data_IF_853536845359
#
_entry.id   IF_853536845359
#
_cell.length_a   1.000
_cell.length_b   1.000
_cell.length_c   1.000
_cell.angle_alpha   90.00
_cell.angle_beta   90.00
_cell.angle_gamma   90.00
#
_symmetry.space_group_name_H-M   'P 1'
#
loop_
_entity.id
_entity.type
_entity.pdbx_description
1 polymer ?
#
# COMPACT_ATOMS: atom_id res chain seq x y z
N UNK A 1 17.73 8.59 -2.87
CA UNK A 1 18.61 9.74 -3.77
C UNK A 1 19.43 10.74 -2.83
N UNK A 2 18.98 11.09 -2.12
CA UNK A 2 19.71 12.49 -1.44
C UNK A 2 21.05 12.33 -0.63
N UNK A 3 21.48 11.19 -0.05
CA UNK A 3 22.43 10.67 0.21
C UNK A 3 24.11 11.43 -0.42
N UNK A 4 23.84 10.84 -1.73
CA UNK A 4 25.03 10.77 -2.87
C UNK A 4 25.14 12.30 -3.21
N UNK A 5 24.11 13.04 -3.13
CA UNK A 5 24.22 14.52 -4.00
C UNK A 5 24.97 14.93 -3.22
N UNK A 6 25.25 14.95 -1.16
CA UNK A 6 26.54 15.80 -0.71
C UNK A 6 27.85 15.16 -1.05
N UNK A 7 28.24 14.23 -1.86
CA UNK A 7 29.22 13.71 -2.23
C UNK A 7 29.79 14.35 -3.04
N UNK A 8 28.62 14.21 -4.60
CA UNK A 8 28.54 15.12 -5.66
C UNK A 8 29.38 16.61 -5.92
N UNK A 9 28.92 17.11 -4.75
CA UNK A 9 28.88 18.64 -4.19
C UNK A 9 30.05 18.97 -4.13
N UNK A 10 30.99 17.91 -3.30
CA UNK A 10 32.13 18.20 -2.89
C UNK A 10 33.30 18.88 -3.83
N UNK A 11 34.31 19.73 -3.40
CA UNK A 11 35.05 20.11 -4.37
C UNK A 11 36.14 19.07 -4.79
N UNK A 12 36.63 18.77 -6.46
CA UNK A 12 37.05 17.55 -6.84
C UNK A 12 38.67 17.56 -5.52
N UNK A 13 38.95 18.47 -5.17
CA UNK A 13 40.11 18.21 -4.05
C UNK A 13 39.60 17.41 -2.49
N UNK A 14 38.77 17.45 -2.22
CA UNK A 14 37.61 16.50 -1.64
C UNK A 14 37.13 15.13 -1.88
N UNK A 15 37.48 15.22 -3.10
CA UNK A 15 37.05 13.87 -3.81
C UNK A 15 35.55 13.93 -4.29
N UNK A 16 35.30 14.43 -3.99
CA UNK A 16 33.83 15.23 -5.32
C UNK A 16 33.63 15.22 -6.10
N UNK A 17 33.07 15.93 -7.08
CA UNK A 17 32.91 16.16 -8.71
C UNK A 17 32.54 17.74 -8.88
N UNK A 18 32.52 18.65 -7.71
CA UNK A 18 32.17 19.77 -7.67
C UNK A 18 31.06 20.41 -8.80
N UNK A 19 29.91 19.61 -9.12
CA UNK A 19 28.41 19.36 -9.80
C UNK A 19 27.68 20.00 -8.78
N UNK A 20 26.87 21.15 -8.86
CA UNK A 20 26.05 21.64 -7.80
C UNK A 20 24.95 20.40 -8.48
N UNK A 21 23.82 20.21 -7.22
CA UNK A 21 23.19 19.67 -6.94
C UNK A 21 21.51 19.80 -6.55
N UNK A 22 20.22 19.49 -6.94
CA UNK A 22 18.78 20.00 -6.21
C UNK A 22 18.43 18.67 -6.59
N UNK A 23 17.20 18.36 -5.55
CA UNK A 23 16.50 17.52 -5.14
C UNK A 23 14.94 17.78 -4.90
N UNK A 24 13.92 17.35 -5.88
CA UNK A 24 12.39 17.33 -5.20
C UNK A 24 12.42 16.88 -4.25
N UNK A 25 11.29 16.74 -3.06
CA UNK A 25 11.32 15.99 -2.03
C UNK A 25 9.70 15.99 -1.82
N UNK A 26 9.59 14.72 -2.05
CA UNK A 26 8.33 14.85 -1.44
C UNK A 26 7.67 13.73 -0.11
N UNK A 27 8.72 13.65 0.71
CA UNK A 27 8.45 13.09 2.24
C UNK A 27 9.72 14.40 2.96
N UNK A 28 8.97 15.11 3.60
CA UNK A 28 9.78 16.53 4.30
C UNK A 28 10.33 15.79 5.36
N UNK A 29 9.61 15.13 6.05
CA UNK A 29 10.81 14.36 7.44
C UNK A 29 11.94 13.59 7.17
N UNK A 30 12.35 13.27 6.17
CA UNK A 30 13.54 12.05 5.17
C UNK A 30 14.47 13.27 4.79
N UNK A 31 14.35 14.72 4.12
CA UNK A 31 15.04 15.48 3.54
C UNK A 31 15.25 15.72 4.79
N UNK A 32 14.78 16.45 6.00
CA UNK A 32 14.84 17.26 7.10
C UNK A 32 16.08 16.28 7.98
N UNK A 33 16.32 14.62 7.85
CA UNK A 33 16.63 13.98 8.36
C UNK A 33 18.43 13.99 7.25
N UNK A 34 18.03 13.59 5.99
CA UNK A 34 19.18 13.60 5.21
C UNK A 34 19.84 14.66 5.32
N UNK A 35 19.26 16.45 4.82
CA UNK A 35 19.79 16.95 4.69
C UNK A 35 20.49 17.20 3.49
N UNK A 36 19.64 16.55 2.44
CA UNK A 36 20.56 16.68 0.75
C UNK A 36 21.19 18.20 1.01
N UNK A 37 22.12 19.05 -0.18
CA UNK A 37 22.63 19.83 0.12
C UNK A 37 21.51 21.14 -0.40
N UNK A 38 20.39 20.63 -1.54
CA UNK A 38 19.31 21.44 -2.10
C UNK A 38 18.17 20.94 -2.46
N UNK A 39 17.17 21.25 -1.72
CA UNK A 39 15.58 20.63 -1.80
C UNK A 39 14.95 21.69 -1.97
N UNK A 40 13.82 21.00 -3.26
CA UNK A 40 12.43 21.95 -2.98
C UNK A 40 11.76 20.85 -2.26
N UNK A 41 10.80 20.73 -1.36
CA UNK A 41 9.37 20.46 -0.89
C UNK A 41 8.46 20.62 -1.68
N UNK A 42 7.52 19.20 -2.11
CA UNK A 42 6.59 19.58 -2.69
C UNK A 42 5.67 19.18 -2.13
N UNK A 43 4.25 19.70 -1.99
CA UNK A 43 2.92 19.26 -1.06
C UNK A 43 2.17 17.68 -2.52
N UNK A 44 2.82 17.59 -2.69
CA UNK A 44 2.25 16.19 -3.73
C UNK A 44 1.99 14.85 -3.30
N UNK A 45 1.27 14.18 -3.81
CA UNK A 45 1.45 12.85 -3.59
C UNK A 45 2.35 11.82 -3.60
N UNK A 46 3.04 11.08 -3.26
CA UNK A 46 4.16 9.83 -3.10
C UNK A 46 3.81 9.51 -4.64
N UNK A 47 4.65 9.36 -5.53
CA UNK A 47 4.94 9.52 -7.21
C UNK A 47 4.18 10.00 -8.08
N UNK A 48 4.19 11.52 -7.53
CA UNK A 48 3.70 12.71 -8.71
C UNK A 48 4.81 13.97 -8.01
N UNK A 49 5.73 13.90 -8.19
CA UNK A 49 6.96 15.22 -7.56
C UNK A 49 6.79 16.15 -8.40
N UNK A 50 5.81 16.35 -9.90
CA UNK A 50 5.76 17.51 -10.23
C UNK A 50 4.27 17.84 -10.43
N UNK A 51 3.29 17.47 -9.87
CA UNK A 51 2.45 18.01 -9.80
C UNK A 51 1.52 17.03 -10.22
N UNK A 52 -0.14 17.28 -10.66
CA UNK A 52 -1.17 16.55 -11.06
C UNK A 52 -0.88 16.12 -12.18
N UNK A 53 -1.38 15.63 -13.25
CA UNK A 53 -1.90 14.83 -14.57
C UNK A 53 -2.09 16.48 -15.50
N UNK A 54 -1.67 16.30 -16.14
CA UNK A 54 -2.42 17.10 -17.59
C UNK A 54 -1.78 19.05 -17.25
N UNK A 55 -1.20 19.62 -16.07
CA UNK A 55 -1.11 20.86 -15.49
C UNK A 55 0.47 21.03 -15.64
N UNK A 56 0.79 21.65 -16.78
CA UNK A 56 2.07 21.62 -17.53
C UNK A 56 2.62 23.03 -16.82
N UNK A 57 1.79 23.80 -16.63
CA UNK A 57 2.18 25.16 -15.99
C UNK A 57 2.64 24.93 -14.47
N UNK A 58 2.11 23.90 -13.64
CA UNK A 58 2.29 23.31 -12.29
C UNK A 58 3.86 22.40 -12.90
N UNK A 59 3.91 21.63 -13.87
CA UNK A 59 5.07 20.38 -13.59
C UNK A 59 6.15 21.47 -14.34
N UNK A 60 6.14 22.45 -14.98
CA UNK A 60 7.04 23.11 -15.17
C UNK A 60 7.63 24.23 -14.05
N UNK A 61 6.79 25.17 -13.35
CA UNK A 61 7.01 25.61 -12.31
C UNK A 61 8.07 25.18 -11.59
N UNK A 62 7.54 23.85 -10.97
CA UNK A 62 8.37 22.68 -9.95
C UNK A 62 9.43 22.19 -10.76
N UNK A 63 9.59 22.55 -12.02
CA UNK A 63 11.02 21.90 -12.48
C UNK A 63 11.94 23.93 -12.32
N UNK A 64 11.34 24.31 -12.67
CA UNK A 64 12.03 25.97 -12.85
C UNK A 64 12.36 26.56 -11.07
N UNK A 65 11.52 26.30 -10.43
CA UNK A 65 11.78 26.36 -8.82
C UNK A 65 12.78 25.62 -8.31
N UNK A 66 13.24 24.12 -8.86
CA UNK A 66 13.75 22.84 -7.98
C UNK A 66 15.38 23.67 -8.62
N UNK A 67 15.19 23.63 -10.14
CA UNK A 67 16.86 24.15 -10.65
C UNK A 67 17.20 26.19 -10.55
N UNK A 68 16.53 26.50 -10.06
CA UNK A 68 16.91 27.96 -9.66
C UNK A 68 17.90 27.54 -7.85
N UNK A 69 17.23 26.69 -7.70
CA UNK A 69 18.13 25.87 -6.22
C UNK A 69 19.73 26.45 -6.55
N UNK A 70 20.18 25.69 -8.09
CA UNK A 70 21.60 25.72 -7.94
C UNK A 70 22.69 26.96 -7.94
N UNK A 71 21.65 27.75 -8.30
CA UNK A 71 22.09 29.22 -7.34
C UNK A 71 22.35 29.18 -6.15
N UNK A 72 21.61 28.96 -5.06
CA UNK A 72 21.58 28.37 -3.79
C UNK A 72 23.05 28.27 -3.31
N UNK A 73 23.75 29.04 -2.60
CA UNK A 73 25.28 28.86 -2.25
C UNK A 73 25.17 28.59 -1.00
N UNK A 74 23.69 28.54 -0.28
CA UNK A 74 23.75 28.12 1.29
C UNK A 74 22.94 26.77 1.56
N UNK A 75 24.18 25.99 1.72
CA UNK A 75 23.66 24.36 2.08
C UNK A 75 23.80 24.17 3.50
N UNK A 76 22.98 23.27 4.52
CA UNK A 76 21.87 22.68 3.54
C UNK A 76 20.41 23.76 3.18
N UNK A 77 20.15 23.52 2.04
CA UNK A 77 18.35 24.22 2.08
C UNK A 77 17.29 23.34 1.91
N UNK A 78 16.15 24.01 2.56
CA UNK A 78 15.15 22.89 2.33
C UNK A 78 14.02 24.08 1.95
N UNK A 79 13.67 24.31 0.92
CA UNK A 79 12.58 25.24 0.83
C UNK A 79 11.39 24.59 0.50
N UNK A 80 9.91 25.03 0.61
CA UNK A 80 8.97 24.89 0.36
C UNK A 80 8.35 25.42 -0.87
N UNK A 81 7.57 24.92 -1.51
CA UNK A 81 6.94 25.12 -2.95
C UNK A 81 5.90 25.78 -1.93
N UNK A 82 5.64 27.25 -3.23
CA UNK A 82 4.75 28.31 -2.58
C UNK A 82 3.42 27.84 -2.87
N UNK A 83 2.74 26.57 -3.70
CA UNK A 83 1.91 27.00 -4.08
C UNK A 83 0.63 25.64 -3.59
N UNK A 84 -0.11 25.83 -2.48
CA UNK A 84 -1.47 25.52 -2.21
C UNK A 84 -2.11 25.47 -3.75
N UNK A 85 -1.65 24.18 -4.12
CA UNK A 85 -2.55 24.55 -5.69
C UNK A 85 -3.84 23.31 -4.68
N UNK A 86 -5.11 23.91 -4.79
CA UNK A 86 -6.31 22.80 -4.60
C UNK A 86 -6.20 22.03 -5.88
N UNK A 87 -5.65 20.61 -5.68
CA UNK A 87 -6.16 19.68 -6.74
C UNK A 87 -7.67 19.91 -6.84
N UNK A 88 -7.66 20.39 -8.31
CA UNK A 88 -8.81 20.57 -8.92
C UNK A 88 -9.60 18.97 -8.61
N UNK A 89 -10.30 19.20 -7.34
CA UNK A 89 -11.31 17.71 -7.57
C UNK A 89 -11.62 17.92 -8.31
N UNK A 90 -11.80 17.35 -9.68
CA UNK A 90 -12.49 17.70 -10.50
C UNK A 90 -13.91 17.17 -10.02
N UNK A 91 -14.67 18.39 -10.11
CA UNK A 91 -16.83 18.06 -9.30
C UNK A 91 -16.76 17.72 -8.33
N UNK A 92 -17.50 18.55 -7.58
CA UNK A 92 -18.23 17.59 -6.20
C UNK A 92 -19.47 16.45 -6.57
N UNK A 93 -18.99 16.14 -7.98
CA UNK A 93 -19.94 14.85 -8.20
C UNK A 93 -19.11 14.40 -7.78
N UNK A 94 -19.22 13.71 -6.44
CA UNK A 94 -18.59 12.18 -5.67
C UNK A 94 -18.22 11.36 -6.73
N UNK A 95 -17.05 10.91 -7.03
CA UNK A 95 -16.69 9.51 -7.55
C UNK A 95 -17.69 8.61 -7.22
N UNK A 96 -18.58 8.30 -7.98
CA UNK A 96 -19.44 6.92 -7.71
C UNK A 96 -18.72 5.88 -8.32
N UNK A 97 -18.85 4.63 -6.81
CA UNK A 97 -18.30 3.66 -7.30
C UNK A 97 -19.12 2.64 -8.54
N UNK A 98 -18.28 2.32 -9.47
CA UNK A 98 -19.04 2.03 -10.96
C UNK A 98 -19.76 1.15 -10.99
N UNK A 99 -19.20 0.05 -9.93
CA UNK A 99 -19.27 -1.39 -9.61
C UNK A 99 -20.09 -1.61 -8.60
N UNK A 100 -21.68 -2.52 -8.98
CA UNK A 100 -22.57 -2.80 -7.25
C UNK A 100 -21.75 -4.30 -7.51
N UNK A 101 -21.55 -4.63 -6.72
CA UNK A 101 -21.42 -5.50 -6.15
C UNK A 101 -22.53 -6.54 -5.29
N UNK A 102 -23.18 -7.75 -6.37
CA UNK A 102 -23.77 -8.06 -5.51
C UNK A 102 -24.25 -8.74 -4.10
N UNK A 103 -24.50 -8.29 -3.11
CA UNK A 103 -24.25 -9.01 -1.55
C UNK A 103 -25.23 -10.40 -1.78
N UNK A 104 -24.63 -10.74 -1.80
CA UNK A 104 -25.50 -12.60 -0.96
C UNK A 104 -24.74 -13.11 -0.12
N UNK A 105 -25.60 -12.72 1.06
CA UNK A 105 -25.85 -13.47 2.51
C UNK A 105 -25.40 -15.13 2.43
N UNK A 106 -24.05 -15.24 2.76
CA UNK A 106 -23.12 -16.53 2.78
C UNK A 106 -24.11 -17.87 3.65
N UNK A 107 -24.69 -19.07 3.28
CA UNK A 107 -24.98 -19.88 3.79
C UNK A 107 -23.86 -20.70 3.64
N UNK A 108 -22.45 -20.67 4.04
CA UNK A 108 -21.56 -21.28 4.38
C UNK A 108 -20.29 -20.41 4.30
N UNK A 109 -19.17 -19.84 5.13
CA UNK A 109 -18.51 -18.59 5.23
C UNK A 109 -17.10 -18.97 4.31
N UNK A 110 -16.61 -19.90 4.06
CA UNK A 110 -15.44 -19.76 2.46
C UNK A 110 -15.83 -20.07 1.22
N UNK A 111 -17.00 -20.99 1.41
CA UNK A 111 -17.19 -20.84 -0.38
C UNK A 111 -18.07 -19.82 -0.87
N UNK A 112 -19.08 -19.48 -0.05
CA UNK A 112 -19.95 -18.15 -0.33
C UNK A 112 -18.82 -17.04 -0.71
N UNK A 113 -17.56 -16.64 -0.25
CA UNK A 113 -16.52 -16.38 -0.26
C UNK A 113 -15.49 -16.07 -1.12
N UNK A 114 -14.96 -17.35 -1.65
CA UNK A 114 -14.62 -17.80 -3.47
C UNK A 114 -15.27 -17.04 -4.38
N UNK A 115 -17.09 -17.81 -4.03
CA UNK A 115 -17.46 -17.42 -5.41
C UNK A 115 -17.59 -15.96 -5.50
N UNK A 116 -18.23 -15.16 -4.38
CA UNK A 116 -18.12 -13.68 -4.54
C UNK A 116 -16.88 -12.88 -5.31
N UNK A 117 -15.42 -13.25 -5.00
CA UNK A 117 -14.60 -12.76 -5.29
C UNK A 117 -14.77 -13.04 -6.76
N UNK A 118 -14.85 -14.41 -7.25
CA UNK A 118 -14.96 -15.01 -8.85
C UNK A 118 -15.60 -13.77 -9.07
N UNK A 119 -16.66 -13.19 -8.60
CA UNK A 119 -18.01 -12.47 -9.74
C UNK A 119 -17.27 -11.41 -9.58
N UNK A 120 -16.40 -10.62 -8.28
CA UNK A 120 -15.86 -9.49 -8.52
C UNK A 120 -14.84 -9.38 -10.25
N UNK A 121 -13.99 -10.12 -10.24
CA UNK A 121 -12.90 -10.32 -11.11
C UNK A 121 -13.62 -10.61 -12.02
N UNK A 122 -14.63 -11.09 -12.56
CA UNK A 122 -15.19 -11.24 -13.77
C UNK A 122 -15.48 -10.06 -14.04
N UNK A 123 -16.51 -9.56 -13.23
CA UNK A 123 -16.96 -7.81 -13.22
C UNK A 123 -16.03 -7.10 -13.72
N UNK A 124 -15.16 -6.87 -12.96
CA UNK A 124 -13.78 -5.66 -13.88
C UNK A 124 -12.86 -6.76 -15.17
N UNK A 125 -12.96 -7.50 -15.03
CA UNK A 125 -12.49 -8.31 -16.52
C UNK A 125 -12.26 -7.48 -17.57
N UNK A 126 -13.45 -7.22 -18.19
CA UNK A 126 -13.21 -6.63 -19.50
C UNK A 126 -12.83 -4.93 -19.55
N UNK A 127 -12.98 -4.23 -18.62
CA UNK A 127 -12.45 -2.77 -18.25
C UNK A 127 -11.03 -2.99 -18.07
N UNK A 128 -10.18 -4.05 -16.96
CA UNK A 128 -8.92 -4.37 -17.23
C UNK A 128 -8.06 -4.96 -18.29
N UNK A 129 -8.78 -5.62 -18.98
CA UNK A 129 -8.44 -6.36 -20.70
C UNK A 129 -8.45 -4.70 -21.97
N UNK A 130 -9.64 -4.11 -21.82
CA UNK A 130 -9.26 -2.94 -22.71
C UNK A 130 -8.52 -1.36 -22.06
N UNK A 131 -8.55 -1.81 -20.74
CA UNK A 131 -7.38 -0.70 -19.93
C UNK A 131 -5.81 -1.17 -20.69
N UNK A 132 -5.43 -2.38 -20.64
CA UNK A 132 -3.92 -3.02 -20.88
C UNK A 132 -4.39 -3.27 -22.08
N UNK A 133 -4.99 -3.37 -23.08
CA UNK A 133 -4.69 -3.20 -24.85
C UNK A 133 -4.87 -1.46 -25.40
N UNK A 134 -5.14 -0.31 -24.52
CA UNK A 134 -4.96 0.62 -24.44
C UNK A 134 -3.81 0.87 -24.25
N UNK A 135 -3.32 0.61 -22.81
CA UNK A 135 -2.19 1.41 -22.47
C UNK A 135 -0.70 0.09 -22.87
N UNK A 136 -1.15 -0.88 -23.56
CA UNK A 136 -0.02 -1.75 -23.84
C UNK A 136 0.71 -2.27 -22.97
N UNK A 137 0.57 -1.93 -21.66
CA UNK A 137 1.04 -2.80 -20.47
C UNK A 137 0.19 -2.81 -18.79
N UNK A 138 0.79 -3.26 -18.11
CA UNK A 138 0.52 -3.83 -16.80
C UNK A 138 1.63 -4.31 -15.89
N UNK A 139 1.02 -3.48 -14.83
CA UNK A 139 1.64 -3.61 -13.60
C UNK A 139 1.48 -4.68 -12.51
N UNK A 140 0.56 -5.28 -13.09
CA UNK A 140 0.17 -7.11 -12.26
C UNK A 140 2.07 -7.79 -12.90
N UNK A 141 2.32 -8.73 -11.91
CA UNK A 141 3.10 -9.60 -12.45
C UNK A 141 4.34 -9.66 -11.44
N UNK A 142 4.35 -9.09 -10.62
CA UNK A 142 5.27 -8.98 -9.05
C UNK A 142 5.71 -10.29 -8.96
N UNK A 143 4.01 -11.39 -8.53
CA UNK A 143 4.50 -12.42 -7.58
C UNK A 143 4.63 -13.64 -8.59
N UNK A 144 5.25 -13.17 -9.77
CA UNK A 144 5.76 -14.54 -10.91
C UNK A 144 5.11 -14.78 -11.93
N UNK A 145 3.31 -13.89 -11.84
CA UNK A 145 1.72 -14.44 -12.47
C UNK A 145 1.84 -13.45 -13.26
N UNK A 146 0.99 -13.72 -14.34
CA UNK A 146 -0.10 -12.90 -14.89
C UNK A 146 -0.99 -12.20 -14.57
N UNK A 147 -1.95 -11.47 -15.03
CA UNK A 147 -3.20 -11.09 -14.52
C UNK A 147 -4.46 -12.39 -15.05
N UNK A 148 -3.99 -13.33 -15.69
CA UNK A 148 -5.08 -14.66 -15.87
C UNK A 148 -5.30 -15.34 -14.79
N UNK A 149 -3.84 -15.27 -13.61
CA UNK A 149 -4.00 -16.03 -12.36
C UNK A 149 -3.88 -14.92 -11.24
N UNK A 150 -5.37 -14.32 -11.41
CA UNK A 150 -5.85 -13.38 -10.50
C UNK A 150 -6.70 -13.89 -9.86
N UNK A 151 -7.64 -15.06 -9.99
CA UNK A 151 -8.33 -15.97 -9.41
C UNK A 151 -7.22 -17.22 -8.37
N UNK A 152 -6.46 -17.25 -8.86
CA UNK A 152 -5.45 -18.33 -8.12
C UNK A 152 -4.98 -17.59 -7.12
N UNK A 153 -4.25 -16.48 -7.45
CA UNK A 153 -4.03 -15.30 -6.04
C UNK A 153 -4.76 -14.99 -4.99
N UNK A 154 -5.89 -14.74 -5.47
CA UNK A 154 -6.83 -14.80 -4.14
C UNK A 154 -7.38 -15.63 -3.54
N UNK A 155 -7.11 -17.22 -4.51
CA UNK A 155 -7.61 -18.30 -4.00
C UNK A 155 -6.70 -18.43 -2.55
N UNK A 156 -4.89 -18.22 -3.03
CA UNK A 156 -4.46 -18.23 -1.72
C UNK A 156 -4.27 -17.27 -0.60
N UNK A 157 -5.03 -16.38 -1.05
CA UNK A 157 -4.94 -15.24 0.50
C UNK A 157 -6.33 -16.02 1.07
N UNK A 158 -7.42 -16.43 0.31
CA UNK A 158 -8.62 -16.62 1.49
C UNK A 158 -8.06 -17.83 2.21
N UNK A 159 -7.53 -19.17 1.60
CA UNK A 159 -7.00 -19.88 2.04
C UNK A 159 -6.05 -19.54 3.18
N UNK A 160 -5.83 -18.56 2.93
CA UNK A 160 -4.43 -18.19 3.95
C UNK A 160 -5.17 -17.32 5.33
N UNK A 161 -6.11 -16.71 4.68
CA UNK A 161 -7.20 -15.95 5.68
C UNK A 161 -8.25 -16.96 6.61
N UNK A 162 -8.35 -18.14 6.32
CA UNK A 162 -9.23 -18.85 7.01
C UNK A 162 -8.09 -20.31 7.50
N UNK A 163 -6.97 -19.40 7.33
CA UNK A 163 -5.95 -20.60 8.06
C UNK A 163 -5.52 -21.97 8.03
N UNK A 164 -5.92 -22.34 6.53
CA UNK A 164 -5.88 -23.68 5.84
C UNK A 164 -4.69 -23.81 5.70
N UNK A 165 -4.10 -25.38 5.44
CA UNK A 165 -2.62 -25.68 5.30
C UNK A 165 -2.57 -25.11 3.97
N UNK A 166 -1.27 -24.40 3.77
CA UNK A 166 -1.26 -23.68 2.22
C UNK A 166 -0.35 -24.91 1.71
N UNK A 167 -0.46 -25.60 0.97
CA UNK A 167 0.14 -25.75 -0.16
C UNK A 167 1.02 -25.13 -1.01
N UNK A 168 1.71 -24.02 -0.74
CA UNK A 168 1.97 -22.69 -2.24
C UNK A 168 2.28 -23.70 -3.20
N UNK A 169 1.29 -23.51 -4.37
CA UNK A 169 1.71 -24.25 -5.62
C UNK A 169 3.21 -23.68 -6.41
N UNK A 170 4.13 -24.71 -6.79
CA UNK A 170 5.20 -24.41 -7.16
C UNK A 170 5.14 -23.30 -8.29
N UNK A 171 3.91 -23.03 -9.23
CA UNK A 171 3.79 -21.98 -10.15
C UNK A 171 4.62 -20.67 -9.51
N UNK A 172 4.46 -20.22 -7.91
CA UNK A 172 4.62 -19.02 -7.30
C UNK A 172 6.48 -18.70 -7.50
N UNK A 173 6.76 -17.45 -7.63
CA UNK A 173 8.03 -16.85 -7.95
C UNK A 173 8.88 -16.96 -6.20
N UNK A 174 8.08 -16.89 -5.48
CA UNK A 174 8.65 -16.32 -3.68
C UNK A 174 7.74 -17.65 -2.61
N UNK A 175 8.65 -17.85 -1.41
CA UNK A 175 8.08 -19.04 -0.85
C UNK A 175 7.21 -17.86 0.11
N UNK A 176 6.51 -18.29 1.27
CA UNK A 176 6.14 -18.05 2.19
C UNK A 176 6.62 -17.66 3.51
N UNK A 177 6.02 -16.51 4.07
CA UNK A 177 4.66 -15.72 3.57
C UNK A 177 5.01 -14.39 2.94
N UNK A 178 6.65 -14.39 2.45
CA UNK A 178 6.74 -13.17 1.32
C UNK A 178 5.77 -13.60 0.47
N UNK A 179 5.57 -14.54 -0.47
CA UNK A 179 4.80 -14.27 -1.19
C UNK A 179 3.46 -13.60 -1.33
N UNK A 180 2.82 -13.50 -0.11
CA UNK A 180 1.77 -12.63 0.18
C UNK A 180 1.69 -11.68 -0.59
N UNK A 181 2.93 -10.38 0.10
CA UNK A 181 2.60 -8.93 -0.53
C UNK A 181 3.12 -9.35 -1.73
N UNK A 182 3.55 -10.14 -2.49
CA UNK A 182 3.95 -9.85 -3.87
C UNK A 182 2.25 -10.20 -5.05
N UNK A 183 1.51 -10.73 -4.03
CA UNK A 183 -0.19 -11.19 -4.19
C UNK A 183 -0.91 -10.45 -3.93
N UNK A 184 -0.74 -9.24 -2.86
CA UNK A 184 -1.61 -8.42 -2.46
C UNK A 184 -1.38 -7.18 -3.34
N UNK A 185 0.27 -6.98 -3.86
CA UNK A 185 0.46 -5.58 -5.05
C UNK A 185 0.33 -6.35 -6.57
N UNK A 186 -0.02 -7.98 -6.73
CA UNK A 186 -0.78 -7.73 -8.38
C UNK A 186 -2.13 -7.77 -7.96
N UNK A 187 -3.21 -8.14 -7.11
CA UNK A 187 -4.60 -8.03 -6.61
C UNK A 187 -4.83 -6.56 -7.02
N UNK A 188 -4.40 -5.86 -6.19
CA UNK A 188 -4.32 -4.17 -6.18
C UNK A 188 -4.39 -3.63 -7.34
N UNK A 189 -2.78 -3.72 -7.99
CA UNK A 189 -3.04 -3.67 -8.94
C UNK A 189 -3.92 -4.21 -10.23
N UNK A 190 -4.82 -4.82 -10.40
CA UNK A 190 -5.63 -5.66 -10.89
C UNK A 190 -6.95 -5.04 -11.37
N UNK A 191 -6.98 -4.95 -9.88
CA UNK A 191 -8.71 -3.75 -9.23
C UNK A 191 -8.21 -2.63 -9.72
N UNK A 192 -6.98 -2.07 -9.06
CA UNK A 192 -7.04 -0.25 -9.51
C UNK A 192 -7.00 0.04 -11.55
N UNK A 193 -6.30 -0.86 -11.72
CA UNK A 193 -6.14 -0.94 -13.50
C UNK A 193 -6.99 -1.21 -13.74
N UNK A 194 -8.56 -1.79 -13.96
CA UNK A 194 -9.48 -1.95 -14.09
C UNK A 194 -10.35 -0.79 -13.98
N UNK A 195 -10.75 -0.59 -12.77
CA UNK A 195 -11.70 0.71 -12.40
C UNK A 195 -11.25 1.72 -13.08
N UNK A 196 -9.84 1.77 -13.13
CA UNK A 196 -9.34 3.25 -13.66
C UNK A 196 -9.98 3.12 -15.35
N UNK A 197 -9.85 1.97 -15.79
CA UNK A 197 -9.85 1.83 -17.41
C UNK A 197 -11.58 2.09 -18.01
N UNK A 198 -12.28 1.48 -16.77
CA UNK A 198 -13.67 1.82 -17.25
C UNK A 198 -14.28 3.31 -17.29
N UNK A 199 -14.92 3.08 -19.21
CA UNK A 199 -15.53 3.75 -20.12
C UNK A 199 -16.28 5.00 -19.43
N UNK A 200 -15.95 6.08 -19.35
CA UNK A 200 -16.45 7.25 -18.79
C UNK A 200 -16.85 7.62 -17.41
N UNK A 201 -16.20 7.00 -16.05
CA UNK A 201 -15.66 6.77 -14.95
C UNK A 201 -14.52 8.42 -14.54
N UNK A 202 -14.91 8.99 -14.00
CA UNK A 202 -13.84 10.13 -13.64
C UNK A 202 -12.96 9.77 -12.77
N UNK A 203 -11.36 9.90 -12.87
CA UNK A 203 -10.23 9.10 -12.56
C UNK A 203 -10.27 9.29 -11.03
N UNK A 204 -10.72 8.49 -9.66
CA UNK A 204 -10.73 8.85 -8.51
C UNK A 204 -8.96 9.33 -7.84
N UNK A 205 -9.05 10.24 -7.15
CA UNK A 205 -7.24 10.52 -6.43
C UNK A 205 -6.98 9.13 -5.79
N UNK A 206 -6.38 9.20 -5.52
CA UNK A 206 -5.26 7.94 -4.89
C UNK A 206 -5.86 7.23 -3.46
N UNK A 207 -6.56 8.45 -2.65
CA UNK A 207 -7.05 7.87 -1.45
C UNK A 207 -8.51 7.60 -1.75
N UNK A 208 -9.66 8.23 -2.07
CA UNK A 208 -10.67 7.69 -3.02
C UNK A 208 -10.67 6.14 -3.29
N UNK A 209 -9.52 6.02 -4.28
CA UNK A 209 -9.24 4.48 -5.04
C UNK A 209 -8.90 3.67 -4.53
N UNK A 210 -8.04 3.84 -2.86
CA UNK A 210 -7.66 2.98 -2.04
C UNK A 210 -8.78 2.82 -0.55
N UNK A 211 -9.88 3.53 -0.24
CA UNK A 211 -10.88 3.56 0.00
C UNK A 211 -11.87 2.66 -0.52
N UNK A 212 -12.71 2.86 -1.98
CA UNK A 212 -13.17 1.94 -2.25
C UNK A 212 -12.43 0.22 -2.23
N UNK A 213 -11.33 -0.05 -2.30
CA UNK A 213 -10.86 -1.01 -2.65
C UNK A 213 -11.30 -2.02 -1.12
N UNK A 214 -10.43 -1.13 0.07
CA UNK A 214 -10.42 -1.39 1.05
C UNK A 214 -11.95 -2.09 1.77
N UNK A 215 -12.71 -0.71 1.42
CA UNK A 215 -14.23 -0.64 2.20
C UNK A 215 -15.22 -1.29 1.34
N UNK A 216 -15.36 -1.25 0.00
CA UNK A 216 -16.08 -1.82 -0.67
C UNK A 216 -16.27 -3.21 -1.25
N UNK A 217 -14.67 -3.08 -1.58
CA UNK A 217 -14.69 -4.70 -2.22
C UNK A 217 -14.71 -6.10 -1.26
N UNK A 218 -14.88 -7.04 -1.73
CA UNK A 218 -14.51 -8.56 -0.90
C UNK A 218 -13.41 -8.85 -1.02
N UNK A 219 -12.40 -8.86 -1.72
CA UNK A 219 -11.15 -8.56 -1.92
C UNK A 219 -10.34 -7.61 -0.43
N UNK A 220 -10.73 -6.27 -0.68
CA UNK A 220 -10.45 -5.22 0.51
C UNK A 220 -10.61 -6.79 1.73
N UNK A 221 -11.40 -6.81 2.48
CA UNK A 221 -11.94 -7.68 3.45
C UNK A 221 -10.89 -8.78 3.74
N UNK A 222 -11.00 -9.69 2.50
CA UNK A 222 -9.44 -10.77 2.37
C UNK A 222 -8.46 -9.84 3.17
N UNK A 223 -7.79 -9.01 2.42
CA UNK A 223 -6.33 -8.42 2.64
C UNK A 223 -6.71 -7.82 4.52
N UNK A 224 -7.79 -7.44 4.72
CA UNK A 224 -7.66 -7.24 6.20
C UNK A 224 -7.94 -8.25 7.42
N UNK A 225 -8.35 -9.69 7.07
CA UNK A 225 -7.86 -10.96 7.59
C UNK A 225 -6.53 -11.54 7.27
N UNK A 226 -6.00 -11.30 6.44
CA UNK A 226 -4.53 -11.73 6.09
C UNK A 226 -4.02 -10.75 7.20
N UNK A 227 -3.76 -9.24 7.34
CA UNK A 227 -3.04 -8.67 8.06
C UNK A 227 -3.22 -9.11 9.35
N UNK A 228 -4.98 -9.34 9.99
CA UNK A 228 -5.11 -9.64 11.04
C UNK A 228 -4.22 -11.08 11.20
N UNK A 229 -4.13 -11.91 11.03
CA UNK A 229 -3.47 -13.38 11.10
C UNK A 229 -2.19 -12.97 10.79
N UNK A 230 -1.50 -12.47 9.99
CA UNK A 230 0.32 -11.97 10.46
C UNK A 230 0.32 -10.81 11.71
N UNK A 231 -0.67 -9.77 11.90
CA UNK A 231 -0.18 -9.14 13.49
C UNK A 231 -0.48 -9.58 14.60
N UNK A 232 -1.31 -11.35 14.54
CA UNK A 232 -1.52 -12.04 15.62
C UNK A 232 -0.11 -12.88 16.13
N UNK A 233 0.35 -13.24 14.89
CA UNK A 233 1.55 -14.31 14.58
C UNK A 233 2.64 -13.25 15.44
N UNK A 234 2.83 -11.73 14.72
CA UNK A 234 3.78 -10.71 15.69
C UNK A 234 3.15 -10.59 16.96
N UNK A 235 2.13 -10.40 17.38
CA UNK A 235 1.68 -10.55 18.65
C UNK A 235 2.30 -10.99 19.59
N UNK A 236 1.81 -12.59 19.29
CA UNK A 236 2.33 -13.55 20.12
C UNK A 236 3.76 -13.41 20.36
N UNK A 237 4.57 -13.30 19.26
CA UNK A 237 6.43 -13.12 19.76
C UNK A 237 6.73 -12.10 20.35
N UNK A 238 5.82 -10.88 20.28
CA UNK A 238 6.24 -9.65 21.06
C UNK A 238 5.64 -10.18 22.79
N UNK A 239 4.36 -10.40 22.97
CA UNK A 239 3.88 -11.06 24.52
C UNK A 239 4.97 -12.32 24.72
N UNK A 240 5.37 -13.14 23.82
CA UNK A 240 6.40 -14.05 24.59
C UNK A 240 7.70 -13.66 24.67
N UNK A 241 8.05 -12.89 24.09
CA UNK A 241 9.50 -12.03 24.79
C UNK A 241 9.21 -10.83 26.06
N UNK A 242 7.84 -10.93 26.53
CA UNK A 242 7.65 -9.96 27.49
C UNK A 242 7.45 -8.26 27.60
N UNK A 243 7.15 -8.21 26.48
CA UNK A 243 6.47 -6.61 25.97
C UNK A 243 5.27 -6.57 26.44
N UNK A 244 4.82 -5.50 27.32
CA UNK A 244 3.46 -4.49 27.75
C UNK A 244 2.57 -4.63 26.51
N UNK A 245 1.33 -4.54 26.82
CA UNK A 245 0.48 -3.59 25.88
C UNK A 245 0.36 -2.66 25.04
N UNK A 246 0.77 -1.81 25.89
CA UNK A 246 0.81 -0.30 25.45
C UNK A 246 2.60 -0.61 24.25
N UNK A 247 3.20 -1.30 24.22
CA UNK A 247 4.65 -1.28 23.72
C UNK A 247 4.17 -1.98 22.50
N UNK A 248 3.59 -3.28 22.63
CA UNK A 248 3.01 -4.19 21.37
C UNK A 248 2.39 -3.13 20.67
N UNK A 249 1.14 -2.37 20.74
CA UNK A 249 0.09 -1.57 20.31
C UNK A 249 0.92 -0.47 19.18
N UNK A 250 1.60 -0.12 20.12
CA UNK A 250 2.86 0.90 19.55
C UNK A 250 3.80 0.50 18.14
N UNK A 251 4.41 -0.76 18.84
CA UNK A 251 5.11 -1.44 17.33
C UNK A 251 4.52 -1.97 16.82
N UNK A 252 3.54 -2.84 16.59
CA UNK A 252 2.90 -3.10 15.52
C UNK A 252 1.61 -2.01 14.85
N UNK A 253 1.89 -0.84 15.59
CA UNK A 253 1.03 0.36 14.63
C UNK A 253 -0.68 0.23 14.96
N UNK A 254 -1.11 -0.23 16.23
CA UNK A 254 -2.62 -0.88 16.46
C UNK A 254 -2.91 0.23 17.36
N UNK A 255 -4.38 0.72 17.14
CA UNK A 255 -5.08 1.30 18.82
C UNK A 255 -4.76 1.27 19.70
N UNK A 256 -4.96 2.04 20.57
CA UNK A 256 -4.13 1.89 21.69
C UNK A 256 -5.42 1.19 22.44
N UNK A 257 -4.68 0.38 23.48
CA UNK A 257 -5.66 -1.09 23.93
C UNK A 257 -6.43 -2.21 23.20
N UNK A 258 -5.67 -2.08 21.96
CA UNK A 258 -5.66 -3.13 21.13
C UNK A 258 -5.39 -4.73 21.36
N UNK A 259 -3.95 -5.08 21.90
CA UNK A 259 -3.62 -6.03 22.54
C UNK A 259 -4.25 -6.20 23.75
N UNK A 260 -4.35 -5.65 24.67
CA UNK A 260 -5.06 -5.65 25.88
C UNK A 260 -6.73 -6.38 25.78
N UNK A 261 -6.79 -6.29 24.62
CA UNK A 261 -9.02 -6.67 24.31
C UNK A 261 -8.60 -8.07 23.13
N UNK A 262 -7.63 -8.00 22.87
CA UNK A 262 -7.10 -9.23 21.64
C UNK A 262 -6.56 -10.07 22.34
N UNK A 263 -5.64 -9.97 23.25
CA UNK A 263 -4.16 -10.65 23.27
C UNK A 263 -5.03 -12.51 24.32
N UNK A 264 -5.54 -12.28 24.82
CA UNK A 264 -6.36 -13.52 25.22
C UNK A 264 -6.64 -14.55 24.46
N UNK A 265 -7.69 -14.14 23.38
CA UNK A 265 -8.00 -14.28 22.33
C UNK A 265 -7.01 -15.08 21.29
N UNK A 266 -5.92 -14.43 20.68
CA UNK A 266 -5.21 -14.76 19.85
C UNK A 266 -4.36 -16.24 20.48
N UNK A 267 -3.64 -15.75 21.91
CA UNK A 267 -3.19 -16.62 22.66
C UNK A 267 -4.14 -18.03 22.70
N UNK A 268 -4.97 -18.25 22.62
CA UNK A 268 -6.20 -19.39 22.30
C UNK A 268 -6.08 -19.66 21.05
N UNK A 269 -5.83 -18.98 20.10
CA UNK A 269 -6.57 -19.11 18.63
C UNK A 269 -5.64 -20.42 17.95
N UNK A 270 -6.03 -21.66 17.63
CA UNK A 270 -5.41 -22.60 16.68
C UNK A 270 -4.86 -22.48 15.38
N UNK A 271 -5.27 -21.10 14.89
CA UNK A 271 -5.32 -20.97 13.51
C UNK A 271 -4.03 -20.13 12.92
N UNK A 272 -2.61 -20.20 13.38
CA UNK A 272 -1.50 -19.80 13.31
C UNK A 272 -0.68 -20.71 12.56
N UNK A 273 0.22 -20.77 11.82
CA UNK A 273 1.12 -21.75 10.97
C UNK A 273 2.31 -21.17 11.49
N UNK A 274 2.71 -22.78 12.05
CA UNK A 274 4.21 -22.80 12.77
C UNK A 274 5.43 -21.77 11.50
N UNK A 275 5.19 -21.85 10.24
CA UNK A 275 6.08 -21.49 9.43
C UNK A 275 5.69 -19.62 9.95
N UNK A 276 4.40 -19.37 10.03
CA UNK A 276 4.31 -17.61 10.09
C UNK A 276 5.00 -17.39 11.62
N UNK A 277 4.88 -17.86 12.62
CA UNK A 277 5.18 -18.13 14.06
C UNK A 277 7.27 -17.74 13.25
N UNK A 278 7.73 -18.59 12.82
CA UNK A 278 9.08 -18.58 12.75
C UNK A 278 9.80 -17.43 11.66
N UNK A 279 8.94 -17.03 10.87
CA UNK A 279 9.35 -15.94 10.30
C UNK A 279 8.95 -14.68 11.08
N UNK A 280 8.04 -14.17 12.25
CA UNK A 280 7.71 -13.07 12.67
C UNK A 280 9.11 -13.49 13.83
N UNK A 281 9.57 -14.34 14.92
CA UNK A 281 10.60 -14.84 15.56
C UNK A 281 11.86 -14.02 14.47
N UNK A 282 11.86 -14.27 13.89
CA UNK A 282 12.85 -13.92 12.42
C UNK A 282 13.00 -12.10 12.51
N UNK A 283 11.58 -11.48 12.43
CA UNK A 283 11.62 -10.26 11.98
C UNK A 283 11.80 -9.72 13.35
N UNK A 284 11.66 -10.35 14.71
CA UNK A 284 11.71 -10.01 15.79
C UNK A 284 13.38 -9.56 16.08
N UNK A 285 13.84 -10.56 15.70
CA UNK A 285 15.57 -10.90 15.88
C UNK A 285 16.05 -9.63 14.94
N UNK A 286 15.33 -9.18 13.79
CA UNK A 286 16.06 -8.01 13.21
C UNK A 286 15.54 -6.45 13.54
N UNK A 287 14.37 -6.76 14.39
CA UNK A 287 14.18 -5.52 15.00
C UNK A 287 12.71 -5.07 13.34
N UNK A 288 12.36 -5.55 12.50
CA UNK A 288 11.36 -5.64 11.54
C UNK A 288 10.11 -5.82 12.44
N UNK A 289 9.71 -6.57 13.34
CA UNK A 289 8.13 -7.19 13.52
C UNK A 289 6.86 -6.60 13.47
N UNK A 290 6.31 -7.06 12.27
CA UNK A 290 5.01 -6.00 12.28
C UNK A 290 5.42 -5.02 10.21
N UNK A 291 6.61 -4.83 10.20
CA UNK A 291 7.08 -5.08 8.84
C UNK A 291 6.19 -5.31 7.60
N UNK A 292 6.03 -6.72 8.11
CA UNK A 292 5.23 -7.57 7.09
C UNK A 292 3.83 -7.43 7.16
N UNK A 293 3.11 -7.19 8.33
CA UNK A 293 1.58 -6.84 8.18
C UNK A 293 1.47 -5.43 7.77
N UNK A 294 2.25 -4.69 7.82
CA UNK A 294 1.80 -3.01 7.52
C UNK A 294 2.21 -3.24 6.24
N UNK A 295 2.24 -3.97 5.19
CA UNK A 295 2.39 -3.99 3.98
C UNK A 295 1.19 -4.50 3.22
N UNK A 296 0.78 -4.98 3.78
CA UNK A 296 -0.59 -6.06 3.37
C UNK A 296 -1.96 -4.38 3.25
N UNK A 297 -1.90 -3.81 4.45
CA UNK A 297 -2.95 -2.51 3.80
C UNK A 297 -1.70 -1.56 5.17
N UNK A 298 -2.39 -0.69 3.52
CA UNK A 298 -1.84 1.09 3.80
C UNK A 298 -2.24 1.62 5.15
N UNK A 299 -1.46 2.47 5.59
CA UNK A 299 -1.67 3.08 7.07
C UNK A 299 -3.17 3.60 7.09
N UNK A 300 -3.41 4.74 5.68
CA UNK A 300 -4.51 5.14 6.20
C UNK A 300 -5.51 3.98 6.26
N UNK A 301 -5.66 2.89 5.98
CA UNK A 301 -6.80 1.84 5.99
C UNK A 301 -6.63 1.22 7.16
N UNK A 302 -5.75 0.92 8.25
CA UNK A 302 -5.68 0.07 8.88
C UNK A 302 -6.58 -0.37 10.26
N UNK A 303 -7.26 0.69 10.36
CA UNK A 303 -8.38 1.15 11.50
C UNK A 303 -10.03 1.18 10.96
N UNK A 304 -9.85 1.20 9.64
CA UNK A 304 -10.99 1.38 9.31
C UNK A 304 -11.79 0.09 8.92
N UNK A 305 -11.41 -0.88 8.94
CA UNK A 305 -12.05 -2.30 8.69
C UNK A 305 -13.82 -2.11 9.17
N UNK A 306 -13.84 -1.14 10.71
CA UNK A 306 -15.18 -1.10 11.01
C UNK A 306 -16.56 -0.72 10.22
N UNK A 307 -15.87 0.29 9.09
CA UNK A 307 -16.58 1.60 8.73
C UNK A 307 -17.30 0.82 7.48
N UNK A 308 -16.80 -0.54 6.93
CA UNK A 308 -17.74 -1.55 6.04
C UNK A 308 -18.57 -1.88 6.38
N UNK A 309 -18.55 -2.26 8.25
CA UNK A 309 -19.85 -2.66 8.34
C UNK A 309 -20.70 -1.31 8.49
N UNK A 310 -20.47 -0.41 8.60
CA UNK A 310 -21.91 0.47 8.68
C UNK A 310 -22.39 0.90 7.01
N UNK A 311 -21.10 0.41 6.19
CA UNK A 311 -21.42 0.67 4.99
C UNK A 311 -22.80 -0.03 4.54
N UNK A 312 -22.45 -1.31 4.74
CA UNK A 312 -23.73 -2.89 4.56
C UNK A 312 -24.73 -2.01 5.12
N UNK A 313 -25.08 -1.30 6.58
CA UNK A 313 -26.08 -0.85 6.69
C UNK A 313 -26.94 0.35 5.95
N UNK A 314 -26.39 1.15 5.05
CA UNK A 314 -26.84 2.03 4.58
C UNK A 314 -27.58 1.93 3.25
N UNK A 315 -27.78 0.61 2.37
CA UNK A 315 -28.27 0.55 1.42
C UNK A 315 -29.50 -0.19 1.58
#
# INVERSE_FOLDING_TARGET
MGVLSQYIERPVSERGAGIATVQISLIRPVSEAVKPPRALWVPFPLGRPLGPPNRPDVQIDVLRQTLALVDQGAAPALLDYPDIIEDEALGEEGWSCPVIFPSLEPITESDSLKVQLRTEVQLLRPWFDEGRRSRGRTTVGISGKGPDSIDDMLQVLVDFSAGADITVPDIFAHPMPRLLRFLTADIKAFYFEAVTAKPGAMLPDSDTLEEWFFLETMAGDVFYQVREKLVSADMLVLIANGLEDDEIDTRLVLNPGTTAQVAEEVVRSSGLSRELFKVSVEDFQEGLVGRFARSIVPIMMRDRREERAKLAKTF
#
